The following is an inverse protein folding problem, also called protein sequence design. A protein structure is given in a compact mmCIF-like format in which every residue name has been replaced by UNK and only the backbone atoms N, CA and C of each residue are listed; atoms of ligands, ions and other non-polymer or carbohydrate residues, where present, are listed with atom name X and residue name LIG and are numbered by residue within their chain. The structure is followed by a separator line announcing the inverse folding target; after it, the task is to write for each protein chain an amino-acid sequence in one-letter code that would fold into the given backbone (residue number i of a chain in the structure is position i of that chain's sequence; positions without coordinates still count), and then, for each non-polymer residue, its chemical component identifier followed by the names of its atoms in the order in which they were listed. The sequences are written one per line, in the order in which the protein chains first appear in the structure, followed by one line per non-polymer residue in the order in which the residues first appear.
data_IF_087640620554
#
_entry.id   IF_087640620554
#
_cell.length_a   1.000
_cell.length_b   1.000
_cell.length_c   1.000
_cell.angle_alpha   90.00
_cell.angle_beta   90.00
_cell.angle_gamma   90.00
#
_symmetry.space_group_name_H-M   'P 1'
#
loop_
_entity.id
_entity.type
_entity.pdbx_description
1 polymer ?
#
# COMPACT_ATOMS: atom_id res chain seq x y z
N UNK A 1 0.29 8.62 12.48
CA UNK A 1 0.72 8.18 11.18
C UNK A 1 0.20 6.72 11.53
N UNK A 2 -0.66 6.41 10.76
CA UNK A 2 -0.41 4.76 10.95
C UNK A 2 -0.33 3.82 10.13
N UNK A 3 0.49 2.80 10.28
CA UNK A 3 1.55 2.13 9.46
C UNK A 3 0.30 1.03 8.91
N UNK A 4 0.06 0.40 7.80
CA UNK A 4 -0.79 -0.76 7.09
C UNK A 4 0.48 -1.44 6.49
N UNK A 5 0.27 -2.50 6.97
CA UNK A 5 1.67 -3.95 6.07
C UNK A 5 0.99 -4.88 5.96
N UNK A 6 0.88 -5.36 4.90
CA UNK A 6 0.33 -6.78 4.04
C UNK A 6 1.76 -7.70 4.12
N UNK A 7 1.89 -8.37 4.63
CA UNK A 7 2.53 -9.86 4.51
C UNK A 7 2.29 -11.09 3.58
N UNK A 8 2.68 -11.86 2.55
CA UNK A 8 1.74 -13.35 1.80
C UNK A 8 3.39 -13.30 1.11
N UNK A 9 3.14 -14.25 0.45
CA UNK A 9 3.95 -15.18 -0.49
C UNK A 9 5.25 -14.83 -0.12
N UNK A 10 5.37 -14.68 0.97
CA UNK A 10 7.02 -14.51 1.45
C UNK A 10 7.74 -13.01 1.27
N UNK A 11 6.36 -12.05 0.77
CA UNK A 11 6.97 -10.43 0.72
C UNK A 11 5.85 -9.44 0.88
N UNK A 12 6.21 -8.77 1.27
CA UNK A 12 5.86 -7.89 2.19
C UNK A 12 5.45 -6.01 1.71
N UNK A 13 4.33 -5.48 2.27
CA UNK A 13 3.79 -4.21 1.31
C UNK A 13 3.32 -3.55 2.53
N UNK A 14 4.07 -1.70 2.57
CA UNK A 14 3.41 -1.27 3.66
C UNK A 14 3.62 -0.01 3.31
N UNK A 15 2.80 0.74 3.52
CA UNK A 15 1.54 2.16 3.57
C UNK A 15 1.50 2.88 4.29
N UNK A 16 1.16 4.26 4.42
CA UNK A 16 0.77 4.90 5.49
C UNK A 16 -0.13 5.45 5.16
N UNK A 17 -0.82 5.66 6.42
CA UNK A 17 -1.85 6.76 6.67
C UNK A 17 -1.68 8.21 7.20
N UNK A 18 -1.90 8.98 6.80
CA UNK A 18 -1.46 10.24 7.35
C UNK A 18 -2.68 10.71 8.12
N UNK A 19 -2.55 11.54 8.95
CA UNK A 19 -3.82 12.06 9.88
C UNK A 19 -3.89 13.62 9.84
N UNK A 20 -4.83 13.69 10.66
CA UNK A 20 -5.03 15.41 10.68
C UNK A 20 -3.69 15.97 11.35
N UNK A 21 -3.09 17.13 10.62
CA UNK A 21 -1.80 17.49 10.91
C UNK A 21 -0.80 17.27 10.70
N UNK A 22 -0.76 15.74 9.70
CA UNK A 22 0.45 15.51 9.48
C UNK A 22 0.46 15.66 7.89
N UNK A 23 2.03 16.35 7.46
CA UNK A 23 1.66 16.62 6.34
C UNK A 23 2.19 15.19 4.93
N UNK A 24 1.02 14.49 4.47
CA UNK A 24 1.35 13.48 3.18
C UNK A 24 2.37 14.32 2.36
N UNK A 25 3.74 12.99 1.85
CA UNK A 25 4.24 13.52 0.71
C UNK A 25 3.29 13.77 -0.89
N UNK A 26 4.05 14.60 -1.40
CA UNK A 26 3.09 15.11 -2.16
C UNK A 26 3.64 14.97 -3.80
N UNK A 27 2.97 14.08 -4.74
CA UNK A 27 3.10 13.74 -5.79
C UNK A 27 2.02 14.07 -6.66
N UNK A 28 2.96 14.58 -8.19
CA UNK A 28 2.30 15.40 -9.19
C UNK A 28 0.94 14.78 -9.64
N UNK A 29 -0.47 15.14 -9.36
CA UNK A 29 -1.88 14.96 -10.38
C UNK A 29 -2.44 13.94 -8.87
N UNK A 30 -1.77 14.09 -7.58
CA UNK A 30 -2.43 13.38 -6.63
C UNK A 30 -4.03 13.85 -6.33
N UNK A 31 -5.47 13.66 -6.44
CA UNK A 31 -6.07 13.98 -5.92
C UNK A 31 -6.22 14.16 -4.27
N UNK A 32 -6.56 15.13 -4.08
CA UNK A 32 -7.28 15.53 -2.61
C UNK A 32 -5.56 15.15 -1.57
N UNK A 33 -4.93 16.19 -1.38
CA UNK A 33 -4.52 16.03 -0.15
C UNK A 33 -4.86 16.71 1.35
N UNK A 34 -5.48 17.27 0.97
CA UNK A 34 -6.42 18.22 2.68
C UNK A 34 -7.55 17.42 3.07
N UNK A 35 -7.34 16.31 2.62
CA UNK A 35 -8.49 15.15 3.21
C UNK A 35 -7.88 14.75 4.47
N UNK A 36 -8.70 14.58 5.83
CA UNK A 36 -8.64 14.36 7.15
C UNK A 36 -7.42 13.43 7.49
N UNK A 37 -7.68 12.54 6.48
CA UNK A 37 -6.95 11.07 6.42
C UNK A 37 -6.61 10.89 5.05
N UNK A 38 -4.94 10.24 4.92
CA UNK A 38 -4.55 10.31 3.55
C UNK A 38 -3.31 8.98 3.45
N UNK A 39 -4.50 7.93 2.47
CA UNK A 39 -3.31 7.10 2.28
C UNK A 39 -2.71 7.22 1.42
N UNK A 40 -1.61 6.38 1.40
CA UNK A 40 -0.33 6.37 0.61
C UNK A 40 0.40 5.32 0.75
N UNK A 41 0.88 4.69 -0.55
CA UNK A 41 1.38 3.50 -1.01
C UNK A 41 1.47 2.99 -2.37
N UNK A 42 2.27 2.68 -2.68
CA UNK A 42 2.74 2.15 -3.91
C UNK A 42 1.59 0.94 -4.42
N UNK A 43 1.67 1.04 -5.24
CA UNK A 43 1.25 0.06 -6.36
C UNK A 43 1.71 -0.62 -7.18
N UNK A 44 1.98 -1.81 -7.32
CA UNK A 44 2.80 -2.76 -8.63
C UNK A 44 2.14 -3.86 -8.75
N UNK A 45 2.62 -4.43 -10.20
CA UNK A 45 1.96 -5.78 -11.21
C UNK A 45 2.87 -6.19 -11.87
N UNK A 46 2.80 -7.51 -11.76
CA UNK A 46 3.67 -8.39 -12.66
C UNK A 46 3.73 -7.89 -13.82
N UNK A 47 5.26 -8.27 -14.65
CA UNK A 47 5.33 -8.11 -15.98
C UNK A 47 5.84 -8.94 -16.38
N UNK A 48 5.93 -9.25 -18.11
CA UNK A 48 6.42 -10.28 -18.67
C UNK A 48 8.17 -9.53 -19.11
N UNK A 49 8.61 -8.77 -19.07
CA UNK A 49 10.05 -8.26 -19.18
C UNK A 49 10.03 -6.62 -18.58
N UNK A 50 11.49 -6.43 -18.40
CA UNK A 50 11.28 -5.37 -17.61
C UNK A 50 11.55 -5.23 -15.76
N UNK A 51 10.88 -4.04 -15.29
CA UNK A 51 10.78 -4.42 -13.89
C UNK A 51 11.46 -4.51 -13.09
N UNK A 52 11.50 -4.90 -12.07
CA UNK A 52 12.57 -5.15 -11.18
C UNK A 52 12.10 -6.97 -10.43
N UNK A 53 13.04 -7.38 -10.19
CA UNK A 53 12.89 -9.15 -9.73
C UNK A 53 12.13 -9.33 -8.12
N UNK A 54 11.31 -9.77 -7.38
CA UNK A 54 10.30 -10.33 -6.79
C UNK A 54 10.69 -11.73 -5.99
N UNK A 55 10.82 -12.39 -5.58
CA UNK A 55 10.25 -13.67 -5.27
C UNK A 55 8.70 -13.87 -4.81
N UNK A 56 8.31 -14.50 -4.78
CA UNK A 56 6.42 -14.90 -4.51
C UNK A 56 6.46 -16.01 -4.22
N UNK A 57 5.99 -16.93 -2.79
CA UNK A 57 5.63 -18.25 -2.76
C UNK A 57 6.89 -18.69 -3.58
N UNK A 58 8.33 -18.93 -3.13
CA UNK A 58 9.30 -19.00 -3.73
C UNK A 58 9.70 -19.40 -5.22
N UNK A 59 8.68 -18.73 -6.43
CA UNK A 59 9.05 -18.03 -7.43
C UNK A 59 9.46 -16.61 -7.80
N UNK A 60 11.03 -16.81 -9.02
CA UNK A 60 10.93 -15.43 -8.76
C UNK A 60 10.61 -14.89 -10.28
N UNK A 61 9.27 -13.39 -9.65
CA UNK A 61 8.41 -12.96 -11.31
C UNK A 61 9.30 -11.30 -11.05
N UNK A 62 8.68 -10.46 -11.77
CA UNK A 62 9.29 -9.52 -12.76
C UNK A 62 7.77 -8.12 -12.19
N UNK A 63 8.22 -7.06 -11.55
CA UNK A 63 7.55 -6.60 -10.95
C UNK A 63 7.62 -5.04 -11.22
N UNK A 64 6.53 -4.53 -11.78
CA UNK A 64 6.40 -3.09 -12.23
C UNK A 64 5.65 -2.04 -11.24
N UNK A 65 6.71 -1.08 -10.78
CA UNK A 65 6.16 -0.19 -9.60
C UNK A 65 5.09 1.00 -10.50
N UNK A 66 4.36 1.72 -9.79
CA UNK A 66 3.46 2.99 -10.13
C UNK A 66 3.81 3.67 -9.28
N UNK A 67 3.84 4.88 -9.58
CA UNK A 67 4.11 6.10 -8.56
C UNK A 67 2.68 5.96 -7.29
N UNK A 68 2.90 6.40 -6.41
CA UNK A 68 1.81 6.96 -5.05
C UNK A 68 0.58 7.38 -5.78
N UNK A 69 -0.24 7.59 -5.69
CA UNK A 69 -1.18 8.32 -6.01
C UNK A 69 -2.29 8.32 -4.81
N UNK A 70 -1.80 9.14 -3.34
CA UNK A 70 -2.33 9.67 -2.33
C UNK A 70 -4.02 9.68 -2.32
N UNK A 71 -4.64 8.96 -1.63
CA UNK A 71 -6.25 8.96 -1.01
C UNK A 71 -6.79 9.61 -0.31
N UNK A 72 -7.36 10.85 -0.24
CA UNK A 72 -8.23 11.31 0.57
C UNK A 72 -9.50 10.96 1.59
N UNK A 73 -9.81 10.82 2.83
CA UNK A 73 -10.60 10.06 3.28
C UNK A 73 -11.27 10.55 4.52
N UNK A 74 -12.46 11.14 5.08
CA UNK A 74 -13.12 11.99 5.63
C UNK A 74 -12.87 11.84 7.49
N UNK A 75 -12.79 9.83 7.45
CA UNK A 75 -12.55 9.66 8.73
C UNK A 75 -11.28 8.31 8.69
N UNK A 76 -11.13 7.39 9.74
CA UNK A 76 -9.84 7.04 10.11
C UNK A 76 -9.97 5.87 9.69
N UNK A 77 -11.30 5.09 9.76
CA UNK A 77 -11.75 4.10 9.78
C UNK A 77 -11.71 3.60 8.09
N UNK A 78 -12.40 4.74 7.05
CA UNK A 78 -12.24 4.72 5.99
C UNK A 78 -11.24 4.75 5.20
N UNK A 79 -9.84 5.09 5.73
CA UNK A 79 -8.56 5.36 5.42
C UNK A 79 -8.04 3.97 5.82
N UNK A 80 -8.43 3.08 7.02
CA UNK A 80 -7.82 1.98 7.03
C UNK A 80 -8.37 0.87 6.69
N UNK A 81 -9.61 0.87 6.52
CA UNK A 81 -10.33 -0.35 5.59
C UNK A 81 -9.95 0.04 4.01
N UNK A 82 -9.70 1.09 3.23
CA UNK A 82 -9.14 1.39 1.81
C UNK A 82 -7.60 0.72 1.80
N UNK A 83 -6.96 1.11 2.89
CA UNK A 83 -5.59 0.34 2.69
C UNK A 83 -5.16 -0.73 3.30
N UNK A 84 -6.24 -1.21 3.75
CA UNK A 84 -6.47 -3.05 3.71
C UNK A 84 -6.68 -3.41 2.62
N UNK A 85 -7.73 -2.79 1.59
CA UNK A 85 -8.44 -3.29 1.08
C UNK A 85 -7.43 -3.20 -0.45
N UNK A 86 -6.63 -2.19 -0.35
CA UNK A 86 -5.70 -1.65 -1.48
C UNK A 86 -4.22 -2.77 -0.95
N UNK A 87 -3.68 -2.87 -0.28
CA UNK A 87 -2.74 -4.03 0.13
C UNK A 87 -3.09 -5.62 -0.57
N UNK A 88 -4.45 -5.90 -0.39
CA UNK A 88 -4.98 -7.18 -0.51
C UNK A 88 -4.82 -7.54 -2.03
N UNK A 89 -5.02 -6.51 -2.75
CA UNK A 89 -5.29 -6.02 -4.64
C UNK A 89 -3.72 -5.88 -4.90
N UNK A 90 -2.95 -5.39 -4.08
CA UNK A 90 -1.71 -5.54 -4.86
C UNK A 90 -1.16 -6.96 -4.87
N UNK A 91 -1.54 -7.69 -4.01
CA UNK A 91 -0.82 -9.53 -3.50
C UNK A 91 -1.77 -9.71 -4.49
N UNK A 92 -3.11 -9.84 -4.87
CA UNK A 92 -3.43 -10.40 -5.62
C UNK A 92 -3.39 -10.40 -7.33
N UNK A 93 -2.21 -9.45 -7.64
CA UNK A 93 -1.91 -8.80 -8.91
C UNK A 93 -0.54 -9.27 -9.12
N UNK A 94 0.40 -10.07 -7.99
CA UNK A 94 1.26 -10.67 -8.23
C UNK A 94 1.55 -12.39 -7.99
N UNK A 95 0.10 -12.95 -8.19
CA UNK A 95 -0.48 -13.92 -7.68
C UNK A 95 -0.80 -14.30 -6.83
N UNK A 96 -0.59 -13.93 -5.12
CA UNK A 96 -1.12 -14.27 -3.85
C UNK A 96 -2.43 -14.28 -3.53
N UNK A 97 -2.86 -15.00 -3.08
CA UNK A 97 -4.51 -14.95 -2.61
C UNK A 97 -4.94 -14.01 -1.78
N UNK A 98 -5.84 -13.03 -1.66
CA UNK A 98 -5.95 -12.26 -0.98
C UNK A 98 -6.44 -12.55 0.34
N UNK A 99 -6.65 -13.85 0.70
CA UNK A 99 -7.51 -14.24 1.97
C UNK A 99 -6.24 -15.08 2.85
N UNK A 100 -5.09 -14.90 1.84
CA UNK A 100 -4.09 -15.07 3.01
C UNK A 100 -2.84 -14.48 3.05
N UNK A 101 -3.67 -13.25 3.04
CA UNK A 101 -2.90 -11.95 2.76
C UNK A 101 -2.95 -11.41 4.39
N UNK A 102 -1.96 -11.68 5.45
CA UNK A 102 -1.91 -11.31 6.66
C UNK A 102 -2.08 -9.70 6.68
N UNK A 103 -2.68 -8.65 7.47
CA UNK A 103 -2.73 -7.69 7.06
C UNK A 103 -2.73 -7.05 9.11
N UNK A 104 -1.45 -6.30 9.27
CA UNK A 104 -1.27 -5.84 10.77
C UNK A 104 -1.57 -4.35 10.12
N UNK A 105 -2.24 -3.04 11.48
CA UNK A 105 -1.96 -1.82 11.69
C UNK A 105 -1.44 -1.39 13.13
N UNK A 106 -0.73 -0.90 12.22
CA UNK A 106 0.30 -0.25 13.92
C UNK A 106 0.39 1.14 13.75
N UNK A 107 0.46 2.24 15.08
CA UNK A 107 0.86 3.52 14.60
C UNK A 107 2.36 3.85 14.53
N UNK A 108 2.70 4.33 13.90
CA UNK A 108 3.96 4.67 13.40
C UNK A 108 4.62 4.63 14.89
N UNK A 109 5.95 4.19 15.60
CA UNK A 109 6.37 4.78 16.67
C UNK A 109 7.18 5.72 16.41
N UNK A 110 6.63 6.80 17.53
CA UNK A 110 7.45 8.18 17.86
C UNK A 110 8.91 8.08 17.41
N UNK A 111 9.61 8.68 16.52
CA UNK A 111 11.14 9.18 16.36
C UNK A 111 11.36 9.52 17.61
#
# INVERSE_FOLDING_TARGET
MILVRGSGGGTDLTGTVFERGEEPPAYKGAPNEDAPYVWVCDSFYEVESGGSPLVVDGEEIRVAFEEPMPRGFDTRDQAVEAARDHVRTQFARIGVDPDDVAVEVSAADPA
#
